data_IF_489835130668
#
_entry.id   IF_489835130668
#
_cell.length_a   1.000
_cell.length_b   1.000
_cell.length_c   1.000
_cell.angle_alpha   90.00
_cell.angle_beta   90.00
_cell.angle_gamma   90.00
#
_symmetry.space_group_name_H-M   'P 1'
#
loop_
_entity.id
_entity.type
_entity.pdbx_description
1 polymer ?
#
# COMPACT_ATOMS: atom_id res chain seq x y z
N UNK A 1 8.52 23.04 17.04
CA UNK A 1 8.13 22.30 18.37
C UNK A 1 6.68 22.37 18.26
N UNK A 2 6.07 20.74 18.45
CA UNK A 2 4.72 20.64 18.15
C UNK A 2 4.40 20.41 19.86
N UNK A 3 2.97 21.12 20.32
CA UNK A 3 2.31 21.12 21.30
C UNK A 3 1.47 19.88 22.32
N UNK A 4 1.47 18.89 21.03
CA UNK A 4 0.67 17.86 20.94
C UNK A 4 1.17 16.99 22.02
N UNK A 5 2.11 16.56 22.79
CA UNK A 5 2.19 15.96 23.72
C UNK A 5 2.29 16.87 24.90
N UNK A 6 1.56 17.71 24.73
CA UNK A 6 1.28 18.46 26.37
C UNK A 6 -0.04 18.55 26.41
N UNK A 7 -1.01 18.00 25.34
CA UNK A 7 -2.50 18.04 25.28
C UNK A 7 -2.92 17.13 26.34
N UNK A 8 -3.90 17.23 26.99
CA UNK A 8 -4.43 15.92 27.84
C UNK A 8 -5.42 15.00 26.87
N UNK A 9 -5.06 13.92 27.15
CA UNK A 9 -5.28 12.51 26.43
C UNK A 9 -7.32 13.35 26.21
N UNK A 10 -7.84 13.61 27.38
CA UNK A 10 -9.09 13.41 27.07
C UNK A 10 -9.64 14.55 26.03
N UNK A 11 -8.70 15.91 25.76
CA UNK A 11 -8.89 16.86 24.96
C UNK A 11 -8.46 16.25 23.01
N UNK A 12 -7.81 15.30 23.08
CA UNK A 12 -7.64 14.74 21.73
C UNK A 12 -8.59 13.51 21.53
N UNK A 13 -8.87 12.83 22.86
CA UNK A 13 -9.97 11.91 22.10
C UNK A 13 -11.47 12.77 21.63
N UNK A 14 -12.14 13.73 22.50
CA UNK A 14 -12.99 14.83 22.33
C UNK A 14 -12.88 15.66 20.86
N UNK A 15 -11.49 15.70 20.22
CA UNK A 15 -11.54 16.52 19.01
C UNK A 15 -11.04 15.81 18.03
N UNK A 16 -11.19 14.57 18.31
CA UNK A 16 -10.80 13.78 16.92
C UNK A 16 -11.65 13.74 16.10
N UNK A 17 -13.03 13.23 16.15
CA UNK A 17 -14.05 13.59 15.70
C UNK A 17 -14.46 14.76 14.79
N UNK A 18 -13.89 15.90 15.40
CA UNK A 18 -13.82 17.36 14.53
C UNK A 18 -12.56 17.52 13.95
N UNK A 19 -11.61 17.01 13.88
CA UNK A 19 -10.25 16.75 12.98
C UNK A 19 -10.55 16.08 11.47
N UNK A 20 -11.30 14.71 11.84
CA UNK A 20 -11.88 13.79 10.66
C UNK A 20 -12.99 14.83 10.21
N UNK A 21 -13.36 15.43 10.42
CA UNK A 21 -14.68 16.48 9.58
C UNK A 21 -13.70 17.59 8.78
N UNK A 22 -12.29 17.98 9.36
CA UNK A 22 -11.78 18.89 8.58
C UNK A 22 -11.38 17.79 7.21
N UNK A 23 -10.62 16.72 7.42
CA UNK A 23 -10.42 16.35 6.15
C UNK A 23 -11.08 15.93 5.21
N UNK A 24 -12.51 16.51 5.50
CA UNK A 24 -13.21 16.76 3.96
C UNK A 24 -13.68 17.96 3.28
N UNK A 25 -12.51 19.00 4.45
CA UNK A 25 -12.23 20.17 4.21
C UNK A 25 -11.59 20.26 2.18
N UNK A 26 -11.42 21.64 2.09
CA UNK A 26 -10.26 21.63 0.55
C UNK A 26 -8.87 22.16 1.00
N UNK A 27 -7.89 22.19 0.16
CA UNK A 27 -6.93 22.58 0.25
C UNK A 27 -6.26 22.77 1.47
N UNK A 28 -5.41 23.24 2.07
CA UNK A 28 -4.60 23.26 3.44
C UNK A 28 -5.30 22.58 4.42
N UNK A 29 -6.84 22.94 4.92
CA UNK A 29 -7.49 22.64 5.93
C UNK A 29 -7.46 21.18 6.00
N UNK A 30 -7.88 20.27 4.77
CA UNK A 30 -7.69 18.70 4.51
C UNK A 30 -6.14 18.46 4.78
N UNK A 31 -4.99 18.58 4.42
CA UNK A 31 -3.81 18.86 4.71
C UNK A 31 -3.11 18.61 5.96
N UNK A 32 -3.75 19.32 6.67
CA UNK A 32 -3.40 19.73 8.21
C UNK A 32 -3.94 18.78 8.71
N UNK A 33 -5.36 18.67 8.52
CA UNK A 33 -6.10 17.75 9.33
C UNK A 33 -5.58 16.21 9.49
N UNK A 34 -5.62 15.61 8.00
CA UNK A 34 -4.28 14.32 7.65
C UNK A 34 -3.36 13.79 8.57
N UNK A 35 -2.81 15.09 8.43
CA UNK A 35 -1.50 15.03 8.75
C UNK A 35 -1.42 15.20 10.18
N UNK A 36 -2.28 16.03 11.06
CA UNK A 36 -2.70 15.65 12.80
C UNK A 36 -3.11 14.22 13.40
N UNK A 37 -3.98 14.00 12.10
CA UNK A 37 -4.81 12.74 12.36
C UNK A 37 -3.59 11.65 12.94
N UNK A 38 -2.36 11.50 11.50
CA UNK A 38 -1.62 10.68 11.13
C UNK A 38 -0.61 10.57 12.51
N UNK A 39 -0.09 12.10 12.91
CA UNK A 39 0.82 12.35 13.83
C UNK A 39 0.17 11.94 15.06
N UNK A 40 -0.78 12.26 15.69
CA UNK A 40 -1.75 11.63 16.82
C UNK A 40 -1.39 10.09 16.57
N UNK A 41 -1.60 9.59 15.90
CA UNK A 41 -2.15 7.49 15.62
C UNK A 41 -0.46 7.26 15.91
N UNK A 42 0.52 8.18 15.08
CA UNK A 42 2.08 7.82 15.37
C UNK A 42 2.90 7.94 16.47
N UNK A 43 2.08 8.87 17.03
CA UNK A 43 2.79 9.45 18.60
C UNK A 43 2.03 8.43 19.12
N UNK A 44 0.85 7.63 19.27
CA UNK A 44 0.30 6.04 20.33
C UNK A 44 -0.47 7.46 21.04
N UNK A 45 -1.11 8.56 21.01
CA UNK A 45 -1.87 9.21 20.96
C UNK A 45 -2.89 9.22 21.57
N UNK A 46 -3.47 8.49 20.23
CA UNK A 46 -4.77 8.08 19.42
C UNK A 46 -4.55 6.15 19.24
N UNK A 47 -5.02 5.62 20.17
CA UNK A 47 -3.88 4.22 19.72
C UNK A 47 -5.80 3.44 19.19
N UNK A 48 -5.40 2.12 19.28
CA UNK A 48 -6.11 1.13 18.41
C UNK A 48 -7.81 1.35 19.21
N UNK A 49 -8.18 1.35 19.94
CA UNK A 49 -9.19 1.16 20.90
C UNK A 49 -10.38 2.64 20.88
N UNK A 50 -8.97 3.60 20.97
CA UNK A 50 -9.91 5.02 20.77
C UNK A 50 -9.95 5.05 19.35
N UNK A 51 -9.45 4.70 18.43
CA UNK A 51 -9.24 4.78 16.75
C UNK A 51 -10.70 3.76 16.08
N UNK A 52 -10.79 3.22 16.53
CA UNK A 52 -11.77 2.00 16.35
C UNK A 52 -12.90 2.30 15.83
N UNK A 53 -13.72 3.02 16.79
CA UNK A 53 -15.01 3.54 17.04
C UNK A 53 -14.95 4.70 15.85
N UNK A 54 -14.40 4.87 15.21
CA UNK A 54 -14.11 6.45 14.51
C UNK A 54 -13.70 5.68 12.79
N UNK A 55 -13.32 4.67 12.82
CA UNK A 55 -12.48 4.05 11.44
C UNK A 55 -13.47 4.06 10.42
N UNK A 56 -14.52 4.00 10.64
CA UNK A 56 -15.72 4.33 9.28
C UNK A 56 -15.70 5.74 8.70
N UNK A 57 -15.73 6.66 9.71
CA UNK A 57 -16.13 7.88 9.28
C UNK A 57 -14.36 8.55 8.86
N UNK A 58 -13.31 8.50 9.65
CA UNK A 58 -12.27 8.47 8.99
C UNK A 58 -11.51 8.01 7.91
N UNK A 59 -11.21 6.74 7.75
CA UNK A 59 -11.17 5.76 6.48
C UNK A 59 -12.50 6.36 5.40
N UNK A 60 -13.82 7.00 5.50
CA UNK A 60 -13.96 7.36 4.44
C UNK A 60 -13.56 8.66 3.86
N UNK A 61 -13.30 9.44 5.10
CA UNK A 61 -13.01 11.08 5.14
C UNK A 61 -11.76 10.74 4.06
N UNK A 62 -10.62 10.05 4.51
CA UNK A 62 -9.56 10.06 3.63
C UNK A 62 -9.63 9.43 2.45
N UNK A 63 -10.51 8.27 2.11
CA UNK A 63 -9.83 7.73 0.76
C UNK A 63 -11.25 8.87 -0.01
N UNK A 64 -12.55 9.69 0.37
CA UNK A 64 -13.33 10.35 -0.29
C UNK A 64 -12.05 11.40 -0.74
N UNK A 65 -11.33 12.08 0.41
CA UNK A 65 -10.08 13.17 0.04
C UNK A 65 -8.93 12.94 -0.94
N UNK A 66 -8.65 11.77 -0.74
CA UNK A 66 -7.90 11.37 -1.98
C UNK A 66 -8.06 11.77 -3.65
N UNK A 67 -9.31 12.04 -4.06
CA UNK A 67 -10.04 12.88 -4.80
C UNK A 67 -10.44 11.47 -5.90
N UNK A 68 -10.33 12.48 -7.44
CA UNK A 68 -10.18 11.44 -8.25
C UNK A 68 -9.03 10.79 -9.03
N UNK A 69 -8.93 9.54 -10.08
CA UNK A 69 -7.71 9.03 -9.97
C UNK A 69 -6.76 9.74 -11.07
N UNK A 70 -7.48 10.72 -12.12
CA UNK A 70 -6.77 11.47 -12.86
C UNK A 70 -5.71 12.30 -12.87
N UNK A 71 -5.43 12.85 -12.05
CA UNK A 71 -4.32 13.96 -11.91
C UNK A 71 -3.47 13.84 -10.88
N UNK A 72 -2.49 13.18 -10.99
CA UNK A 72 -1.02 13.14 -10.58
C UNK A 72 -0.72 13.88 -9.46
N UNK A 73 -0.79 15.28 -10.35
CA UNK A 73 -0.09 16.14 -9.35
C UNK A 73 -1.19 16.66 -8.40
N UNK A 74 -2.44 16.84 -8.24
CA UNK A 74 -3.14 16.95 -6.92
C UNK A 74 -3.55 15.82 -5.80
N UNK A 75 -2.60 14.86 -6.21
CA UNK A 75 -2.71 13.71 -5.31
C UNK A 75 -2.03 14.28 -3.66
N UNK A 76 -2.63 14.18 -3.01
CA UNK A 76 -1.72 14.76 -1.16
C UNK A 76 -1.30 13.72 -0.59
N UNK A 77 0.12 13.39 -0.62
CA UNK A 77 1.08 12.88 0.17
C UNK A 77 0.36 12.40 1.55
N UNK A 78 -0.04 13.60 2.46
CA UNK A 78 -0.61 13.56 3.88
C UNK A 78 -1.72 12.83 3.92
N UNK A 79 -2.18 12.75 3.17
CA UNK A 79 -3.92 11.86 3.18
C UNK A 79 -3.38 10.46 2.62
N UNK A 80 -2.76 10.40 1.87
CA UNK A 80 -1.95 8.84 1.77
C UNK A 80 -0.98 8.12 2.94
N UNK A 81 -0.39 9.11 3.24
CA UNK A 81 0.49 9.07 4.68
C UNK A 81 -0.56 8.41 6.06
N UNK A 82 -1.94 9.01 5.93
CA UNK A 82 -2.27 9.18 7.03
C UNK A 82 -3.39 8.05 6.80
N UNK A 83 -3.79 7.23 5.47
CA UNK A 83 -4.39 6.35 5.26
C UNK A 83 -3.38 4.69 5.49
N UNK A 84 -2.14 5.49 5.10
CA UNK A 84 -1.40 3.72 5.55
C UNK A 84 -1.39 3.90 6.63
N UNK A 85 -0.81 5.04 7.92
CA UNK A 85 -0.77 5.00 9.50
C UNK A 85 -2.12 4.34 10.05
N UNK A 86 -3.41 4.70 9.42
CA UNK A 86 -4.48 4.14 10.13
C UNK A 86 -5.08 2.70 9.74
N UNK A 87 -4.68 2.23 8.52
CA UNK A 87 -4.19 0.57 8.19
C UNK A 87 -3.47 0.21 9.00
N UNK A 88 -2.51 0.65 9.35
CA UNK A 88 -1.77 0.07 10.20
C UNK A 88 -1.95 -0.28 11.94
N UNK A 89 -2.59 1.05 12.06
CA UNK A 89 -2.83 0.76 13.56
C UNK A 89 -4.32 0.17 13.50
N UNK A 90 -5.14 -0.04 13.10
CA UNK A 90 -6.80 -0.87 12.78
C UNK A 90 -6.43 -2.38 12.43
N UNK A 91 -5.08 -2.65 11.61
CA UNK A 91 -5.00 -3.86 11.52
C UNK A 91 -6.23 -5.07 10.70
N UNK A 92 -6.74 -6.03 11.32
CA UNK A 92 -7.87 -6.57 10.99
C UNK A 92 -8.89 -5.83 11.19
N UNK A 93 -9.18 -4.81 11.85
CA UNK A 93 -10.52 -4.12 11.68
C UNK A 93 -10.55 -2.99 10.47
N UNK A 94 -9.90 -2.77 9.96
CA UNK A 94 -9.43 -2.40 8.52
C UNK A 94 -10.17 -3.31 7.73
N UNK A 95 -10.55 -4.44 7.56
CA UNK A 95 -10.90 -5.58 6.61
C UNK A 95 -12.17 -4.55 6.05
N UNK A 96 -13.28 -4.43 6.69
CA UNK A 96 -14.17 -4.50 6.27
C UNK A 96 -14.23 -3.02 5.01
N UNK A 97 -13.17 -2.53 5.34
CA UNK A 97 -12.73 -0.94 4.61
C UNK A 97 -12.09 -1.19 3.22
N UNK A 98 -11.26 -2.10 3.23
CA UNK A 98 -10.16 -2.46 1.95
C UNK A 98 -11.37 -3.18 0.87
N UNK A 99 -12.65 -3.25 1.20
CA UNK A 99 -13.24 -3.82 -0.31
C UNK A 99 -13.27 -2.52 -1.31
N UNK A 100 -13.94 -1.54 -1.26
CA UNK A 100 -13.84 -0.25 -1.89
C UNK A 100 -12.72 0.51 -1.97
N UNK A 101 -12.08 0.35 -1.19
CA UNK A 101 -10.59 1.24 -1.33
C UNK A 101 -9.00 0.62 -2.16
N UNK A 102 -9.42 -0.95 -2.22
CA UNK A 102 -8.53 -1.55 -2.78
C UNK A 102 -8.27 -0.94 -4.45
N UNK A 103 -9.62 -1.44 -5.47
CA UNK A 103 -9.78 -0.96 -6.37
C UNK A 103 -9.57 0.53 -6.36
N UNK A 104 -9.77 1.56 -5.62
CA UNK A 104 -9.40 2.99 -6.01
C UNK A 104 -7.75 3.07 -5.65
N UNK A 105 -6.91 2.62 -4.72
CA UNK A 105 -5.35 2.27 -4.72
C UNK A 105 -5.14 1.66 -6.04
N UNK A 106 -5.93 0.94 -6.62
CA UNK A 106 -4.79 0.14 -7.56
C UNK A 106 -5.01 1.42 -8.92
N UNK A 107 -6.18 2.08 -9.12
CA UNK A 107 -6.49 2.87 -10.11
C UNK A 107 -5.20 3.78 -10.09
N UNK A 108 -5.27 4.24 -8.85
CA UNK A 108 -4.22 5.26 -8.67
C UNK A 108 -2.65 4.89 -8.99
N UNK A 109 -2.77 3.65 -8.82
CA UNK A 109 -1.34 3.35 -9.08
C UNK A 109 -1.10 3.10 -10.35
N UNK A 110 -1.85 2.74 -11.40
CA UNK A 110 -2.14 2.77 -12.56
C UNK A 110 -1.80 3.91 -13.50
N UNK A 111 -2.34 5.39 -12.59
CA UNK A 111 -2.28 6.74 -12.95
C UNK A 111 -0.89 7.15 -12.89
N UNK A 112 -0.30 6.70 -11.33
CA UNK A 112 1.14 7.27 -11.19
C UNK A 112 2.62 6.59 -12.24
N UNK A 113 2.16 5.31 -12.24
CA UNK A 113 2.97 4.94 -13.35
C UNK A 113 3.41 5.32 -14.16
N UNK A 114 2.38 6.14 -15.09
CA UNK A 114 2.69 7.08 -16.33
C UNK A 114 3.00 8.31 -15.98
N UNK A 115 2.76 8.80 -14.87
CA UNK A 115 3.37 10.09 -14.56
C UNK A 115 3.69 10.49 -13.34
N UNK A 116 5.19 9.86 -12.97
CA UNK A 116 5.52 9.74 -11.57
C UNK A 116 6.01 10.89 -11.20
N UNK A 117 5.17 12.13 -10.34
CA UNK A 117 5.28 13.00 -10.50
C UNK A 117 5.63 13.55 -8.93
N UNK A 118 5.19 12.44 -7.66
CA UNK A 118 5.08 12.80 -6.48
C UNK A 118 6.02 11.73 -5.65
N UNK A 119 7.47 11.24 -5.15
CA UNK A 119 8.02 10.09 -4.83
C UNK A 119 7.17 10.10 -3.38
N UNK A 120 6.71 10.41 -2.51
CA UNK A 120 6.64 10.41 -1.45
C UNK A 120 5.00 10.20 -1.03
N UNK A 121 4.15 10.09 -2.08
CA UNK A 121 3.40 9.64 -2.16
C UNK A 121 3.02 8.26 -2.67
N UNK A 122 3.67 8.27 -3.86
CA UNK A 122 4.15 6.66 -4.53
C UNK A 122 4.36 5.77 -3.27
N UNK A 123 5.47 6.55 -2.49
CA UNK A 123 5.96 5.04 -1.76
C UNK A 123 4.90 4.74 -0.63
N UNK A 124 4.13 5.88 0.49
CA UNK A 124 2.90 5.67 1.13
C UNK A 124 1.90 4.80 0.40
N UNK A 125 1.43 5.19 -1.05
CA UNK A 125 0.93 4.16 -2.35
C UNK A 125 0.81 2.69 -1.94
N UNK A 126 2.44 2.02 -2.52
CA UNK A 126 2.66 1.26 -2.27
C UNK A 126 2.83 0.75 -1.10
N UNK A 127 3.28 1.22 0.12
CA UNK A 127 2.99 0.66 1.39
C UNK A 127 1.29 0.75 2.03
N UNK A 128 0.86 0.74 1.60
CA UNK A 128 -1.07 0.84 1.97
C UNK A 128 -1.45 -0.15 0.91
N UNK A 129 -0.99 -0.53 -0.23
CA UNK A 129 -1.74 -1.73 -0.76
C UNK A 129 -0.86 -2.77 -0.56
N UNK A 130 0.56 -2.82 0.05
CA UNK A 130 1.19 -3.92 0.74
C UNK A 130 0.45 -4.40 1.97
N UNK A 131 0.20 -3.47 2.47
CA UNK A 131 -0.15 -3.56 3.55
C UNK A 131 -1.97 -3.97 3.83
N UNK A 132 -2.88 -3.67 2.71
CA UNK A 132 -3.83 -4.30 2.56
C UNK A 132 -4.18 -5.27 1.86
N UNK A 133 -3.12 -5.78 0.83
CA UNK A 133 -2.52 -7.28 0.23
C UNK A 133 -2.45 -8.38 1.63
N UNK A 134 -1.76 -7.73 2.42
CA UNK A 134 -1.51 -8.79 3.62
C UNK A 134 -2.94 -8.80 4.86
N UNK A 135 -3.07 -7.64 4.60
CA UNK A 135 -4.25 -8.23 5.49
C UNK A 135 -5.36 -9.08 5.09
N UNK A 136 -5.94 -8.67 3.76
CA UNK A 136 -6.81 -9.50 3.38
C UNK A 136 -6.69 -10.75 3.15
N UNK A 137 -5.56 -10.95 2.63
CA UNK A 137 -4.95 -12.49 1.98
C UNK A 137 -4.19 -13.31 3.26
N UNK A 138 -4.19 -12.52 4.50
CA UNK A 138 -4.14 -13.36 5.43
C UNK A 138 -5.74 -13.81 6.25
N UNK A 139 -6.47 -13.27 5.75
CA UNK A 139 -8.29 -13.52 6.40
C UNK A 139 -8.66 -14.35 5.30
N UNK A 140 -8.43 -14.02 3.89
CA UNK A 140 -8.49 -15.16 3.16
C UNK A 140 -7.66 -15.14 1.81
N UNK A 141 -7.01 -16.54 2.64
CA UNK A 141 -5.70 -17.16 1.32
C UNK A 141 -6.02 -16.93 -0.23
N UNK A 142 -7.37 -16.56 -0.38
CA UNK A 142 -8.20 -16.78 -1.69
C UNK A 142 -8.19 -16.13 -2.72
N UNK A 143 -8.20 -14.63 -1.84
CA UNK A 143 -7.78 -13.55 -2.22
C UNK A 143 -7.08 -13.15 -3.41
N UNK A 144 -5.80 -13.83 -2.89
CA UNK A 144 -4.44 -13.71 -3.80
C UNK A 144 -4.61 -13.79 -5.08
N UNK A 145 -4.91 -14.41 -5.52
CA UNK A 145 -5.86 -14.92 -7.49
C UNK A 145 -6.31 -12.94 -7.34
N UNK A 146 -7.01 -12.72 -7.13
CA UNK A 146 -7.13 -11.51 -7.52
C UNK A 146 -6.73 -9.96 -7.53
N UNK A 147 -6.18 -10.19 -6.54
CA UNK A 147 -4.29 -9.12 -6.26
C UNK A 147 -3.79 -9.30 -7.40
N UNK A 148 -3.44 -10.39 -7.74
CA UNK A 148 -2.20 -10.70 -9.07
C UNK A 148 -2.94 -10.13 -10.58
N UNK A 149 -4.41 -10.69 -10.31
CA UNK A 149 -5.41 -10.05 -11.73
C UNK A 149 -5.54 -8.78 -11.98
N UNK A 150 -5.25 -7.56 -10.52
CA UNK A 150 -5.32 -6.92 -10.85
C UNK A 150 -4.16 -5.99 -11.16
N UNK A 151 -3.44 -5.98 -10.39
CA UNK A 151 -1.33 -5.62 -10.15
C UNK A 151 -1.06 -6.04 -10.98
N UNK A 152 -0.67 -7.16 -11.73
CA UNK A 152 0.01 -7.98 -12.80
C UNK A 152 0.38 -7.36 -13.88
N UNK A 153 -0.68 -6.51 -14.28
CA UNK A 153 -1.19 -5.82 -15.40
C UNK A 153 -0.03 -4.31 -15.65
N UNK A 154 -0.56 -4.09 -14.53
CA UNK A 154 0.49 -2.63 -13.97
C UNK A 154 1.84 -2.78 -13.56
N UNK A 155 2.60 -3.64 -12.87
CA UNK A 155 3.57 -3.96 -12.70
C UNK A 155 4.27 -4.41 -13.97
N UNK A 156 3.47 -5.16 -15.32
CA UNK A 156 4.04 -5.58 -16.23
C UNK A 156 4.48 -3.92 -17.00
N UNK A 157 3.34 -3.44 -17.52
CA UNK A 157 3.63 -1.73 -17.76
C UNK A 157 4.86 -0.96 -17.11
N UNK A 158 5.10 -1.27 -16.06
CA UNK A 158 5.87 -0.26 -15.32
C UNK A 158 7.36 -1.12 -15.73
N UNK A 159 7.41 -2.30 -15.94
CA UNK A 159 8.68 -2.88 -15.99
C UNK A 159 9.02 -2.44 -17.64
N UNK A 160 7.80 -2.47 -18.67
CA UNK A 160 7.94 -2.79 -20.10
C UNK A 160 8.54 -1.16 -20.33
N UNK A 161 7.73 -0.49 -19.61
CA UNK A 161 8.15 1.07 -19.80
C UNK A 161 8.81 1.83 -18.95
N UNK A 162 10.19 0.39 -18.48
CA UNK A 162 11.53 1.10 -17.74
C UNK A 162 11.23 2.41 -16.77
N UNK A 163 9.92 2.56 -15.82
CA UNK A 163 9.83 3.04 -15.11
C UNK A 163 10.28 2.86 -13.68
N UNK A 164 12.08 3.34 -13.71
CA UNK A 164 13.10 2.88 -12.83
C UNK A 164 12.35 2.79 -11.16
N UNK A 165 11.98 4.37 -11.26
CA UNK A 165 11.91 4.86 -9.92
C UNK A 165 10.50 4.07 -8.76
N UNK A 166 10.23 2.96 -9.84
CA UNK A 166 8.59 2.15 -9.41
C UNK A 166 9.16 0.28 -9.60
N UNK A 167 10.21 0.42 -10.43
CA UNK A 167 10.62 -1.13 -10.01
C UNK A 167 11.14 -1.34 -8.78
N UNK A 168 11.73 -1.16 -7.82
CA UNK A 168 12.22 -0.97 -6.44
C UNK A 168 10.98 -1.86 -5.55
N UNK A 169 10.05 -1.22 -6.08
CA UNK A 169 8.23 -1.65 -5.52
C UNK A 169 7.78 -2.40 -6.03
N UNK A 170 7.87 -2.63 -6.96
CA UNK A 170 7.01 -4.06 -7.94
C UNK A 170 7.90 -5.19 -7.65
N UNK A 171 9.27 -4.64 -7.31
CA UNK A 171 9.98 -6.25 -6.90
C UNK A 171 9.52 -6.90 -5.59
N UNK A 172 9.58 -5.82 -4.74
CA UNK A 172 9.06 -5.72 -3.49
C UNK A 172 7.61 -6.77 -3.46
N UNK A 173 6.43 -5.82 -3.94
CA UNK A 173 5.32 -6.67 -4.20
C UNK A 173 4.82 -7.70 -4.52
N UNK A 174 5.83 -7.90 -5.89
CA UNK A 174 5.63 -9.48 -6.31
C UNK A 174 6.74 -9.94 -5.26
N UNK A 175 7.45 -9.98 -4.41
CA UNK A 175 8.23 -10.88 -3.61
C UNK A 175 7.62 -11.07 -2.12
N UNK A 176 6.18 -10.21 -2.00
CA UNK A 176 5.17 -10.55 -1.36
C UNK A 176 4.09 -11.29 -1.54
N UNK A 177 3.71 -11.19 -3.04
CA UNK A 177 2.66 -11.76 -3.25
C UNK A 177 2.76 -12.96 -3.25
N UNK A 178 3.89 -13.67 -3.98
CA UNK A 178 4.62 -14.79 -3.75
C UNK A 178 5.00 -15.62 -2.91
N UNK A 179 5.56 -14.93 -1.47
CA UNK A 179 5.36 -15.20 -0.05
C UNK A 179 3.84 -15.72 0.53
N UNK A 180 2.95 -14.66 -0.03
CA UNK A 180 1.72 -15.06 0.58
C UNK A 180 0.73 -16.06 0.07
N UNK A 181 1.42 -16.53 -1.85
CA UNK A 181 0.93 -17.60 -2.44
C UNK A 181 1.49 -19.05 -1.51
N UNK A 182 2.70 -18.74 -1.31
CA UNK A 182 3.48 -20.28 -0.93
C UNK A 182 2.95 -20.35 0.40
N UNK A 183 2.41 -19.55 1.45
CA UNK A 183 2.21 -19.98 2.66
C UNK A 183 0.64 -20.35 2.59
N UNK A 184 -0.10 -19.75 1.94
CA UNK A 184 -1.45 -20.76 1.81
C UNK A 184 -1.72 -21.75 1.50
N UNK A 185 -2.57 -22.71 1.90
CA UNK A 185 -3.18 -23.89 2.08
C UNK A 185 -3.50 -24.40 0.65
N UNK A 186 -3.66 -23.56 -0.59
CA UNK A 186 -4.46 -23.07 -1.86
C UNK A 186 -3.21 -23.19 -2.84
N UNK A 187 -2.55 -24.57 -2.92
CA UNK A 187 -1.26 -24.61 -3.43
C UNK A 187 -1.04 -24.30 -5.34
N UNK A 188 0.15 -23.98 -5.86
CA UNK A 188 -0.10 -24.31 -7.49
C UNK A 188 -1.43 -24.25 -7.99
N UNK A 189 -1.84 -23.42 -8.11
CA UNK A 189 -2.83 -22.81 -9.37
C UNK A 189 -1.40 -22.94 -10.18
N UNK A 190 -1.62 -23.52 -11.35
CA UNK A 190 -0.63 -23.26 -12.62
C UNK A 190 -0.64 -21.82 -13.31
N UNK A 191 -1.97 -21.55 -13.38
CA UNK A 191 -1.81 -20.09 -13.95
C UNK A 191 -1.12 -18.86 -13.25
N UNK A 192 -1.27 -18.70 -12.26
CA UNK A 192 -0.46 -17.73 -11.23
C UNK A 192 1.18 -18.01 -10.99
N UNK A 193 1.42 -19.58 -11.19
CA UNK A 193 2.52 -20.17 -11.15
C UNK A 193 3.35 -20.11 -13.01
N UNK A 194 2.50 -19.83 -13.77
CA UNK A 194 2.90 -19.42 -15.26
C UNK A 194 3.58 -18.34 -15.12
N UNK A 195 2.75 -17.09 -14.75
CA UNK A 195 2.92 -15.68 -14.56
C UNK A 195 4.19 -15.33 -14.07
N UNK A 196 4.26 -15.82 -12.80
CA UNK A 196 5.68 -15.55 -12.22
C UNK A 196 6.96 -16.18 -13.15
N UNK A 197 6.95 -17.83 -13.63
CA UNK A 197 7.59 -18.14 -14.05
C UNK A 197 8.27 -17.30 -15.43
N UNK A 198 7.15 -16.89 -16.11
CA UNK A 198 7.81 -16.05 -17.56
C UNK A 198 8.26 -14.47 -17.33
N UNK A 199 8.51 -14.01 -15.62
CA UNK A 199 9.52 -13.20 -15.47
C UNK A 199 10.49 -13.51 -15.03
N UNK A 200 10.67 -14.58 -14.90
CA UNK A 200 12.06 -15.40 -14.36
C UNK A 200 13.23 -14.64 -15.22
N UNK A 201 13.39 -14.95 -16.50
CA UNK A 201 14.50 -14.71 -17.26
C UNK A 201 14.45 -13.20 -17.23
N UNK A 202 13.71 -12.38 -17.38
CA UNK A 202 14.16 -10.72 -16.81
C UNK A 202 14.61 -10.38 -15.63
N UNK A 203 13.85 -10.89 -14.69
CA UNK A 203 14.58 -11.05 -12.98
C UNK A 203 15.74 -10.90 -13.15
N UNK A 204 16.54 -12.15 -13.99
CA UNK A 204 18.00 -12.43 -13.54
C UNK A 204 18.88 -11.57 -14.94
N UNK A 205 18.23 -10.76 -15.56
CA UNK A 205 18.77 -9.90 -17.06
C UNK A 205 19.98 -8.66 -16.17
N UNK A 206 21.27 -8.40 -16.10
CA UNK A 206 22.17 -7.85 -15.58
C UNK A 206 21.84 -6.44 -15.89
N UNK A 207 21.09 -5.99 -16.98
CA UNK A 207 20.65 -4.85 -16.62
C UNK A 207 20.46 -4.56 -15.01
N UNK A 208 19.20 -5.18 -14.70
CA UNK A 208 18.38 -4.61 -13.61
C UNK A 208 19.16 -4.71 -12.07
N UNK A 209 20.36 -5.41 -12.52
CA UNK A 209 21.17 -5.56 -11.16
C UNK A 209 21.98 -4.44 -10.58
N UNK A 210 22.47 -3.67 -12.23
CA UNK A 210 22.91 -2.66 -12.06
C UNK A 210 22.96 -1.25 -11.05
N UNK A 211 21.27 -1.51 -10.88
CA UNK A 211 20.63 -0.31 -10.16
C UNK A 211 20.78 -0.79 -9.13
N UNK A 212 21.29 -0.15 -8.16
CA UNK A 212 22.00 -0.59 -6.64
C UNK A 212 20.42 -0.50 -5.57
N UNK A 213 19.51 0.20 -6.27
CA UNK A 213 18.32 -0.08 -5.35
C UNK A 213 17.27 -1.02 -5.69
N UNK A 214 17.58 -2.13 -6.76
CA UNK A 214 16.75 -2.85 -7.05
C UNK A 214 17.28 -4.21 -6.64
N UNK A 215 18.58 -4.01 -6.22
CA UNK A 215 19.28 -5.08 -5.41
C UNK A 215 18.57 -5.99 -4.58
N UNK A 216 18.33 -4.92 -3.45
CA UNK A 216 17.80 -5.46 -2.43
C UNK A 216 16.32 -6.19 -2.56
N UNK A 217 15.63 -5.47 -2.90
CA UNK A 217 14.24 -6.36 -3.77
C UNK A 217 14.71 -7.54 -4.77
N UNK A 218 15.48 -7.26 -5.25
CA UNK A 218 15.54 -8.43 -6.41
C UNK A 218 15.83 -9.85 -5.70
N UNK A 219 16.96 -9.62 -5.21
CA UNK A 219 17.41 -10.47 -4.02
C UNK A 219 15.96 -11.49 -2.80
N UNK A 220 15.31 -10.42 -2.36
CA UNK A 220 14.06 -10.73 -2.01
C UNK A 220 13.11 -11.80 -2.62
N UNK A 221 12.84 -11.47 -3.86
CA UNK A 221 12.32 -11.81 -4.81
C UNK A 221 12.70 -13.40 -5.24
N UNK A 222 14.05 -13.21 -5.45
CA UNK A 222 14.74 -13.99 -5.68
C UNK A 222 14.67 -15.60 -4.49
N UNK A 223 14.52 -15.10 -3.43
CA UNK A 223 14.74 -15.98 -2.29
C UNK A 223 13.22 -16.67 -2.49
N UNK A 224 12.18 -15.49 -2.26
CA UNK A 224 10.48 -16.16 -2.40
C UNK A 224 10.48 -17.21 -4.03
N UNK A 225 11.08 -16.68 -4.83
CA UNK A 225 11.41 -17.96 -6.14
C UNK A 225 11.55 -19.14 -5.41
N UNK A 226 12.85 -19.26 -5.37
CA UNK A 226 13.35 -20.52 -4.35
C UNK A 226 12.55 -20.93 -3.17
N UNK A 227 12.59 -20.66 -2.47
CA UNK A 227 11.77 -20.58 -1.19
C UNK A 227 10.10 -21.46 -1.31
N UNK A 228 9.52 -20.96 -2.54
CA UNK A 228 8.12 -21.38 -2.98
C UNK A 228 7.92 -22.46 -4.41
N UNK A 229 9.48 -22.17 -4.84
CA UNK A 229 9.60 -23.10 -5.99
C UNK A 229 10.77 -24.06 -6.78
N UNK A 230 11.37 -24.72 -5.75
CA UNK A 230 12.67 -25.37 -5.75
C UNK A 230 12.75 -26.09 -6.90
N UNK A 231 11.93 -26.71 -7.26
CA UNK A 231 12.06 -27.56 -8.81
C UNK A 231 12.24 -26.63 -10.23
N UNK A 232 11.77 -25.13 -10.15
CA UNK A 232 12.02 -24.70 -11.21
C UNK A 232 13.08 -23.53 -11.31
N UNK A 233 14.14 -23.64 -10.35
CA UNK A 233 14.91 -22.48 -10.45
C UNK A 233 15.91 -23.45 -10.67
N UNK A 234 16.33 -24.83 -10.41
CA UNK A 234 17.25 -25.98 -10.62
C UNK A 234 16.80 -26.90 -11.66
#
# INVERSE_FOLDING_TARGET
>A
MNFRSLLPRELIITALPLLIQHITGRGVVCTYAACTVEKLIAGKMVPREVLEPHAPALLSALFASLGQQDNPSEHNEYVMKAVLRTLAVLREAALPYLGEALPKLAGMLAVVAKNPCKPHFNHYLFESLSLAVQLVVKSNPNAITAFEDALFPIFQEILQNDVQEFMPYVFQMLSLLLEMRGSGAGGAGDAGAEAYAALLPCLVAPPLWEQTANVRPLVRLLCAFVATRSERVL
#
